data_IF_532188442629
#
_entry.id   IF_532188442629
#
_cell.length_a   1.000
_cell.length_b   1.000
_cell.length_c   1.000
_cell.angle_alpha   90.00
_cell.angle_beta   90.00
_cell.angle_gamma   90.00
#
_symmetry.space_group_name_H-M   'P 1'
#
loop_
_entity.id
_entity.type
_entity.pdbx_description
1 polymer ?
#
# COMPACT_ATOMS: atom_id res chain seq x y z
N UNK A 1 5.78 -7.01 23.07
CA UNK A 1 4.98 -6.17 22.53
C UNK A 1 4.84 -6.60 21.31
N UNK A 2 3.35 -7.06 20.85
CA UNK A 2 3.11 -7.58 19.48
C UNK A 2 3.55 -6.44 18.00
N UNK A 3 4.46 -6.83 17.43
CA UNK A 3 4.08 -6.23 15.90
C UNK A 3 3.11 -5.46 15.42
N UNK A 4 3.46 -4.07 15.05
CA UNK A 4 2.32 -4.06 14.35
C UNK A 4 2.17 -4.29 12.78
N UNK A 5 0.43 -4.23 12.48
CA UNK A 5 -0.36 -4.82 11.39
C UNK A 5 0.09 -4.37 9.84
N UNK A 6 0.90 -5.05 8.96
CA UNK A 6 0.92 -4.57 7.91
C UNK A 6 -0.12 -4.71 7.09
N UNK A 7 -0.04 -3.75 5.87
CA UNK A 7 -1.07 -4.08 5.30
C UNK A 7 -0.40 -4.29 3.82
N UNK A 8 -0.77 -5.63 3.04
CA UNK A 8 -0.29 -6.23 1.89
C UNK A 8 -1.47 -5.53 0.69
N UNK A 9 -0.77 -5.22 -0.57
CA UNK A 9 -1.78 -5.26 -1.40
C UNK A 9 -1.36 -6.05 -2.53
N UNK A 10 -1.97 -6.77 -2.85
CA UNK A 10 -1.65 -7.79 -4.12
C UNK A 10 -2.28 -7.83 -5.15
N UNK A 11 -1.44 -7.26 -6.68
CA UNK A 11 -1.44 -7.17 -7.55
C UNK A 11 -2.59 -6.19 -7.44
N UNK A 12 -2.02 -5.04 -6.74
CA UNK A 12 -2.62 -3.87 -6.99
C UNK A 12 -2.97 -3.55 -9.05
N UNK A 13 -4.00 -2.73 -9.36
CA UNK A 13 -4.24 -2.50 -10.48
C UNK A 13 -4.13 -1.01 -10.89
N UNK A 14 -4.53 0.05 -9.97
CA UNK A 14 -3.99 1.52 -10.54
C UNK A 14 -3.26 2.29 -9.22
N UNK A 15 -2.27 2.77 -9.98
CA UNK A 15 -1.44 3.58 -8.54
C UNK A 15 -2.31 4.67 -7.82
N UNK A 16 -3.56 4.66 -8.50
CA UNK A 16 -4.34 5.80 -7.51
C UNK A 16 -4.43 5.22 -6.09
N UNK A 17 -5.19 4.09 -6.36
CA UNK A 17 -6.07 3.08 -5.18
C UNK A 17 -4.34 2.64 -4.22
N UNK A 18 -3.22 2.47 -4.50
CA UNK A 18 -2.03 2.38 -3.88
C UNK A 18 -2.32 3.52 -2.68
N UNK A 19 -2.23 5.01 -3.54
CA UNK A 19 -2.07 6.22 -2.84
C UNK A 19 -3.53 6.41 -1.96
N UNK A 20 -4.27 6.47 -2.01
CA UNK A 20 -5.53 6.20 -1.46
C UNK A 20 -5.62 4.90 -0.20
N UNK A 21 -5.64 3.75 -0.25
CA UNK A 21 -4.75 2.98 0.33
C UNK A 21 -3.87 3.78 1.40
N UNK A 22 -2.88 3.89 1.25
CA UNK A 22 -1.69 4.87 1.75
C UNK A 22 -2.01 6.13 2.94
N UNK A 23 -3.07 6.96 2.08
CA UNK A 23 -3.74 7.80 2.76
C UNK A 23 -4.93 7.14 3.94
N UNK A 24 -5.69 5.98 3.69
CA UNK A 24 -6.06 5.32 4.76
C UNK A 24 -5.49 5.38 5.78
N UNK A 25 -4.19 4.12 5.25
CA UNK A 25 -3.74 3.63 6.89
C UNK A 25 -2.99 4.56 7.41
N UNK A 26 -2.52 5.99 6.57
CA UNK A 26 -2.21 7.09 7.60
C UNK A 26 -3.63 7.50 8.45
N UNK A 27 -4.21 8.09 8.10
CA UNK A 27 -5.63 7.62 8.91
C UNK A 27 -5.74 7.27 9.93
N UNK A 28 -5.31 6.09 9.94
CA UNK A 28 -5.87 4.97 11.12
C UNK A 28 -4.28 4.90 11.71
N UNK A 29 -3.23 5.86 11.71
CA UNK A 29 -2.17 4.98 12.68
C UNK A 29 -1.49 3.51 12.22
N UNK A 30 -1.39 3.37 10.50
CA UNK A 30 -0.82 2.39 9.78
C UNK A 30 0.17 2.81 9.31
N UNK A 31 1.18 2.13 9.04
CA UNK A 31 2.61 2.73 8.92
C UNK A 31 3.06 1.57 7.46
N UNK A 32 3.08 0.84 7.71
CA UNK A 32 3.69 -0.38 6.96
C UNK A 32 3.07 -1.26 5.68
N UNK A 33 2.89 -0.30 4.60
CA UNK A 33 2.51 -0.77 3.14
C UNK A 33 3.56 -1.75 2.38
N UNK A 34 3.26 -3.17 2.05
CA UNK A 34 3.99 -3.53 0.86
C UNK A 34 3.09 -3.98 -0.22
N UNK A 35 3.98 -4.17 -0.96
CA UNK A 35 3.20 -4.41 -2.76
C UNK A 35 4.16 -5.56 -3.39
N UNK A 36 2.83 -6.56 -3.79
CA UNK A 36 3.04 -7.81 -4.67
C UNK A 36 2.88 -7.80 -6.07
N UNK A 37 3.65 -7.86 -6.60
CA UNK A 37 3.74 -7.76 -8.35
C UNK A 37 2.30 -6.72 -8.60
N UNK A 38 2.30 -5.35 -8.40
CA UNK A 38 1.86 -4.15 -8.64
C UNK A 38 1.36 -4.41 -10.67
N UNK A 39 0.44 -4.31 -11.16
CA UNK A 39 0.09 -4.55 -12.70
C UNK A 39 0.85 -3.28 -13.34
N UNK A 40 1.31 -2.68 -13.32
CA UNK A 40 1.77 -1.32 -13.62
C UNK A 40 3.30 -0.75 -13.07
N UNK A 41 3.87 -1.79 -12.02
CA UNK A 41 4.94 -1.47 -11.79
C UNK A 41 5.28 -0.55 -10.48
N UNK A 42 6.38 -0.57 -9.42
CA UNK A 42 6.68 0.73 -8.39
C UNK A 42 7.71 0.39 -8.25
N UNK A 43 8.42 1.81 -8.07
CA UNK A 43 7.35 3.13 -8.42
C UNK A 43 6.91 3.52 -9.57
N UNK A 44 5.42 3.68 -9.54
CA UNK A 44 4.80 4.52 -10.51
C UNK A 44 5.46 5.72 -11.11
N UNK A 45 5.69 5.85 -12.46
CA UNK A 45 6.49 6.95 -12.86
C UNK A 45 5.38 8.50 -12.49
N UNK A 46 4.08 7.35 -12.91
CA UNK A 46 3.09 9.21 -13.04
C UNK A 46 2.76 9.90 -11.91
#
# INVERSE_FOLDING_TARGET
>A
MSAPPVVILVRPQLGENIGAAARAMMNCGLHDLRLVAPRDGWPNPA
#
